data_IF_516028495852
#
_entry.id   IF_516028495852
#
_cell.length_a   1.000
_cell.length_b   1.000
_cell.length_c   1.000
_cell.angle_alpha   90.00
_cell.angle_beta   90.00
_cell.angle_gamma   90.00
#
_symmetry.space_group_name_H-M   'P 1'
#
loop_
_entity.id
_entity.type
_entity.pdbx_description
1 polymer ?
#
# COMPACT_ATOMS: atom_id res chain seq x y z
N UNK A 1 7.44 2.64 -0.55
CA UNK A 1 8.03 1.62 -1.27
C UNK A 1 9.36 2.46 -2.25
N UNK A 2 10.08 1.92 -2.03
CA UNK A 2 11.34 2.76 -3.40
C UNK A 2 12.37 1.57 -3.70
N UNK A 3 13.13 2.16 -4.54
CA UNK A 3 14.07 1.41 -5.39
C UNK A 3 15.06 0.77 -4.36
N UNK A 4 16.06 -0.48 -4.84
CA UNK A 4 17.03 -0.43 -3.88
C UNK A 4 18.02 0.21 -3.59
N UNK A 5 18.56 0.91 -4.56
CA UNK A 5 19.52 2.08 -4.62
C UNK A 5 19.19 3.41 -3.97
N UNK A 6 18.06 3.63 -3.37
CA UNK A 6 17.59 5.10 -3.26
C UNK A 6 18.12 5.39 -1.61
N UNK A 7 18.49 6.84 -1.79
CA UNK A 7 18.78 7.67 -0.41
C UNK A 7 18.13 7.37 0.88
N UNK A 8 16.55 7.50 0.69
CA UNK A 8 15.65 7.10 1.52
C UNK A 8 15.49 5.72 2.17
N UNK A 9 16.36 4.91 1.33
CA UNK A 9 16.07 3.54 1.37
C UNK A 9 17.36 2.86 2.72
N UNK A 10 17.84 4.14 3.08
CA UNK A 10 18.68 3.40 4.63
C UNK A 10 18.17 3.89 5.93
N UNK A 11 16.91 4.89 5.77
CA UNK A 11 15.80 5.43 6.67
C UNK A 11 14.95 4.09 7.46
N UNK A 12 14.63 3.90 8.84
CA UNK A 12 13.86 3.12 9.26
C UNK A 12 12.56 3.09 8.61
N UNK A 13 12.04 4.65 9.04
CA UNK A 13 10.82 5.25 9.29
C UNK A 13 10.91 6.26 7.76
N UNK A 14 10.27 6.63 7.41
CA UNK A 14 9.84 7.90 6.39
C UNK A 14 8.86 8.66 6.59
N UNK A 15 8.85 9.63 6.67
CA UNK A 15 7.68 10.80 7.06
C UNK A 15 6.95 11.56 6.06
N UNK A 16 6.41 11.98 6.20
CA UNK A 16 5.74 13.17 4.67
C UNK A 16 6.85 13.36 4.12
N UNK A 17 7.39 14.61 4.98
CA UNK A 17 8.29 15.13 3.83
C UNK A 17 9.51 14.48 3.52
N UNK A 18 9.81 13.53 3.63
CA UNK A 18 10.54 12.63 2.87
C UNK A 18 10.46 12.35 1.52
N UNK A 19 9.32 13.07 0.98
CA UNK A 19 8.12 12.60 -0.16
C UNK A 19 8.48 14.49 -1.26
N UNK A 20 8.87 15.17 -0.21
CA UNK A 20 9.66 16.78 -0.51
C UNK A 20 10.19 16.85 -2.09
N UNK A 21 9.57 17.03 -3.20
CA UNK A 21 10.13 17.16 -4.85
C UNK A 21 10.60 15.67 -5.19
N UNK A 22 9.99 14.76 -4.42
CA UNK A 22 10.37 13.43 -5.20
C UNK A 22 9.76 13.50 -6.33
N UNK A 23 10.14 12.23 -7.09
CA UNK A 23 9.55 11.39 -7.80
C UNK A 23 8.29 10.45 -7.40
N UNK A 24 7.20 10.92 -7.75
CA UNK A 24 5.99 9.99 -6.73
C UNK A 24 5.22 9.76 -8.04
N UNK A 25 5.74 7.86 -8.16
CA UNK A 25 4.54 7.29 -8.89
C UNK A 25 3.05 7.04 -8.12
N UNK A 26 1.93 7.07 -8.52
CA UNK A 26 0.45 6.75 -7.71
C UNK A 26 -0.69 6.39 -8.22
N UNK A 27 -1.48 5.93 -7.67
CA UNK A 27 -2.86 5.45 -8.02
C UNK A 27 -3.35 6.72 -8.89
N UNK A 28 -4.25 6.04 -9.49
CA UNK A 28 -5.41 7.06 -10.65
C UNK A 28 -6.34 8.12 -9.28
N UNK A 29 -6.53 8.82 -9.67
CA UNK A 29 -7.13 10.56 -8.87
C UNK A 29 -9.18 9.21 -8.00
N UNK A 30 -9.24 8.87 -9.04
CA UNK A 30 -10.23 7.60 -8.39
C UNK A 30 -10.40 6.86 -7.55
N UNK A 31 -8.86 6.56 -7.29
CA UNK A 31 -8.70 5.80 -5.82
C UNK A 31 -8.93 6.64 -4.59
N UNK A 32 -9.55 5.68 -3.97
CA UNK A 32 -9.70 6.18 -2.49
C UNK A 32 -8.71 6.60 -1.69
N UNK A 33 -7.62 5.38 -1.72
CA UNK A 33 -6.45 5.47 -0.93
C UNK A 33 -5.68 6.54 -1.42
N UNK A 34 -6.04 6.67 -2.82
CA UNK A 34 -4.68 7.97 -3.25
C UNK A 34 -5.50 9.22 -2.48
N UNK A 35 -6.76 9.25 -2.84
CA UNK A 35 -7.37 10.68 -1.79
C UNK A 35 -6.85 10.64 -0.80
N UNK A 36 -6.89 9.85 0.01
CA UNK A 36 -6.28 9.63 1.51
C UNK A 36 -5.34 9.85 1.70
N UNK A 37 -4.03 9.71 0.49
CA UNK A 37 -2.59 10.10 0.81
C UNK A 37 -2.67 11.63 0.53
N UNK A 38 -3.89 11.88 -0.64
CA UNK A 38 -3.30 13.19 -1.13
C UNK A 38 -3.80 14.37 -0.05
N UNK A 39 -4.97 14.36 0.72
CA UNK A 39 -4.71 14.84 2.24
C UNK A 39 -3.92 14.87 3.22
N UNK A 40 -3.30 13.84 3.17
CA UNK A 40 -2.13 14.10 4.42
C UNK A 40 -1.15 14.47 3.59
N UNK A 41 -0.59 14.31 2.49
CA UNK A 41 0.46 14.88 2.20
C UNK A 41 0.23 16.46 1.92
N UNK A 42 -1.10 17.23 1.61
CA UNK A 42 -1.20 18.45 1.65
C UNK A 42 -1.35 19.06 2.95
N UNK A 43 -2.01 18.51 3.67
CA UNK A 43 -1.79 19.10 5.17
C UNK A 43 -0.62 18.94 5.91
N UNK A 44 0.50 18.08 5.25
CA UNK A 44 1.93 18.16 5.68
C UNK A 44 2.93 19.36 4.83
N UNK A 45 2.07 19.80 4.02
CA UNK A 45 2.42 20.66 3.17
C UNK A 45 3.28 20.28 2.01
N UNK A 46 3.12 18.98 1.55
CA UNK A 46 4.48 18.35 1.33
C UNK A 46 3.94 18.34 -0.62
N UNK A 47 5.03 18.50 -0.78
CA UNK A 47 4.41 18.74 -2.81
C UNK A 47 5.27 17.52 -2.72
N UNK A 48 4.94 16.62 -3.73
CA UNK A 48 5.48 15.51 -4.56
C UNK A 48 5.38 15.85 -5.83
N UNK A 49 6.37 15.52 -6.86
CA UNK A 49 6.32 15.64 -8.48
C UNK A 49 5.84 14.24 -8.69
N UNK A 50 4.81 14.33 -9.35
CA UNK A 50 3.51 12.92 -9.97
C UNK A 50 4.51 12.73 -11.15
N UNK A 51 4.83 12.02 -11.38
CA UNK A 51 5.51 11.78 -12.47
C UNK A 51 4.59 10.54 -13.39
N UNK A 52 4.39 9.65 -12.89
CA UNK A 52 2.99 8.32 -13.25
C UNK A 52 2.03 8.56 -12.78
N UNK A 53 0.98 8.30 -13.12
CA UNK A 53 -0.25 7.69 -12.77
C UNK A 53 -0.92 6.28 -13.18
N UNK A 54 -1.57 5.39 -12.24
CA UNK A 54 -1.87 3.94 -13.19
C UNK A 54 -2.62 3.52 -12.22
N UNK A 55 -3.39 2.53 -13.01
CA UNK A 55 -4.94 1.65 -12.02
C UNK A 55 -4.41 0.57 -11.19
N UNK A 56 -3.37 0.48 -11.46
CA UNK A 56 -2.20 -0.91 -10.76
C UNK A 56 -1.80 -0.53 -9.74
N UNK A 57 -1.68 -1.17 -8.62
CA UNK A 57 -0.76 -1.37 -7.88
C UNK A 57 1.03 -2.47 -8.28
N UNK A 58 0.51 -3.66 -8.96
CA UNK A 58 1.13 -4.04 -9.53
C UNK A 58 2.46 -3.29 -10.65
N UNK A 59 1.45 -2.38 -11.61
CA UNK A 59 2.50 -1.23 -12.38
C UNK A 59 3.87 -0.63 -11.65
N UNK A 60 2.72 0.25 -9.97
CA UNK A 60 3.62 1.00 -9.05
C UNK A 60 4.97 0.04 -8.86
N UNK A 61 4.87 -0.94 -8.48
CA UNK A 61 5.63 -1.80 -8.27
C UNK A 61 6.70 -2.16 -9.26
N UNK A 62 6.52 -2.56 -10.19
CA UNK A 62 7.42 -2.45 -11.46
C UNK A 62 7.90 -1.23 -11.46
N UNK A 63 7.23 0.01 -11.71
CA UNK A 63 8.05 1.31 -11.79
C UNK A 63 8.79 1.57 -11.39
N UNK A 64 8.55 1.47 -9.94
CA UNK A 64 9.55 2.07 -8.46
C UNK A 64 10.67 0.72 -8.30
N UNK A 65 10.38 -0.25 -8.61
CA UNK A 65 11.95 -1.48 -9.36
C UNK A 65 12.74 -1.06 -10.20
N UNK A 66 12.21 -0.14 -11.26
CA UNK A 66 12.60 0.24 -12.80
C UNK A 66 13.69 1.80 -12.26
N UNK A 67 13.39 2.17 -11.27
CA UNK A 67 13.73 3.53 -10.47
C UNK A 67 13.26 5.06 -11.18
N UNK A 68 11.54 4.54 -11.89
CA UNK A 68 11.26 5.99 -11.91
C UNK A 68 10.70 6.82 -10.89
N UNK A 69 10.26 5.89 -10.01
CA UNK A 69 10.10 7.01 -8.81
C UNK A 69 10.02 6.19 -7.51
N UNK A 70 8.88 6.71 -6.20
CA UNK A 70 8.67 6.25 -5.09
C UNK A 70 7.26 6.46 -5.07
N UNK A 71 6.68 5.33 -4.09
CA UNK A 71 5.69 5.52 -3.74
C UNK A 71 4.80 4.68 -2.44
N UNK A 72 3.94 5.40 -1.81
CA UNK A 72 3.00 4.71 -0.40
C UNK A 72 1.82 3.51 -1.50
N UNK A 73 2.39 2.69 -0.77
CA UNK A 73 1.84 1.68 -1.41
C UNK A 73 0.79 0.69 -0.29
N UNK A 74 -0.61 0.19 -0.10
CA UNK A 74 -1.01 -0.69 0.78
C UNK A 74 -0.06 -1.68 1.37
N UNK A 75 -0.23 -2.07 2.63
CA UNK A 75 0.44 -3.35 3.28
C UNK A 75 0.23 -4.74 2.53
N UNK A 76 -0.78 -5.03 1.64
CA UNK A 76 -1.03 -6.42 1.09
C UNK A 76 -0.37 -6.55 -0.06
N UNK A 77 -0.08 -5.00 -0.80
CA UNK A 77 1.09 -4.82 -1.75
C UNK A 77 2.34 -4.99 -1.49
N UNK A 78 2.61 -4.31 -0.55
CA UNK A 78 3.68 -4.50 0.21
C UNK A 78 4.52 -5.92 0.89
N UNK A 79 3.52 -6.79 1.00
CA UNK A 79 3.69 -8.13 1.50
C UNK A 79 4.17 -8.44 0.24
N UNK A 80 3.07 -8.97 -0.94
CA UNK A 80 3.67 -9.53 -1.74
C UNK A 80 4.76 -9.00 -2.76
N UNK A 81 5.63 -7.77 -2.53
CA UNK A 81 6.57 -7.16 -3.17
C UNK A 81 7.85 -7.12 -2.41
N UNK A 82 7.60 -7.88 -0.77
CA UNK A 82 8.71 -7.19 -0.01
C UNK A 82 10.08 -7.92 -0.38
N UNK A 83 9.98 -9.33 -1.03
CA UNK A 83 11.44 -9.71 -1.76
C UNK A 83 11.44 -9.65 -3.43
N UNK A 84 10.92 -8.55 -4.44
CA UNK A 84 10.98 -8.42 -4.82
C UNK A 84 11.75 -7.25 -6.13
N UNK A 85 13.09 -7.64 -4.99
CA UNK A 85 13.89 -6.12 -5.99
C UNK A 85 13.79 -4.82 -5.41
N UNK A 86 12.75 -4.17 -4.31
CA UNK A 86 12.14 -3.09 -4.33
C UNK A 86 12.57 -2.81 -2.53
N UNK A 87 12.34 -1.91 -1.67
CA UNK A 87 12.66 -1.70 -0.22
C UNK A 87 11.39 -1.14 0.07
N UNK A 88 10.72 -1.54 1.08
CA UNK A 88 9.46 -1.34 1.68
C UNK A 88 9.98 -0.30 3.06
N UNK A 89 10.13 0.60 3.40
CA UNK A 89 10.21 1.34 4.52
C UNK A 89 8.43 1.99 5.62
N UNK A 90 8.94 1.60 6.34
CA UNK A 90 7.30 1.90 7.17
C UNK A 90 6.94 3.62 7.06
N UNK A 91 5.89 4.11 6.88
CA UNK A 91 5.30 5.18 6.57
C UNK A 91 5.07 5.59 8.26
N UNK A 92 5.48 6.74 8.68
CA UNK A 92 5.21 7.50 9.93
C UNK A 92 3.71 7.69 10.35
N UNK A 93 2.83 7.81 9.35
CA UNK A 93 2.10 8.47 9.48
C UNK A 93 0.90 7.13 9.53
N UNK A 94 -0.29 6.90 10.32
CA UNK A 94 -1.03 5.67 10.81
C UNK A 94 -2.17 5.99 9.22
N UNK A 95 -1.90 5.22 8.08
CA UNK A 95 -2.88 5.78 6.79
C UNK A 95 -3.76 3.76 6.83
N UNK A 96 -5.09 4.03 7.49
CA UNK A 96 -5.86 2.94 7.64
C UNK A 96 -6.01 2.25 5.93
N UNK A 97 -5.97 1.25 5.50
CA UNK A 97 -6.53 0.17 4.75
C UNK A 97 -7.19 -0.75 5.38
N UNK A 98 -8.63 -0.73 4.55
CA UNK A 98 -9.63 -1.24 4.80
C UNK A 98 -10.17 -2.49 4.01
N UNK A 99 -10.37 -3.85 4.38
CA UNK A 99 -10.60 -4.83 3.58
C UNK A 99 -11.95 -5.43 4.17
N UNK A 100 -13.35 -4.96 3.07
CA UNK A 100 -14.85 -5.20 3.65
C UNK A 100 -15.13 -6.79 2.76
N UNK A 101 -16.04 -7.27 3.57
CA UNK A 101 -17.05 -8.21 2.99
C UNK A 101 -18.41 -7.85 2.98
N UNK A 102 -18.91 -7.82 1.63
CA UNK A 102 -20.23 -7.15 1.33
C UNK A 102 -21.35 -8.46 1.05
N UNK A 103 -22.05 -8.40 1.83
CA UNK A 103 -23.17 -9.35 1.22
C UNK A 103 -24.66 -9.24 0.86
N UNK A 104 -25.08 -9.13 0.25
CA UNK A 104 -26.35 -8.68 -0.05
C UNK A 104 -27.91 -8.92 1.34
N UNK A 105 -28.52 -7.92 2.15
CA UNK A 105 -29.32 -8.26 3.19
C UNK A 105 -30.06 -8.79 2.85
N UNK A 106 -31.07 -8.68 1.57
CA UNK A 106 -32.15 -9.22 1.39
C UNK A 106 -32.35 -10.52 0.33
N UNK A 107 -31.48 -11.31 0.90
CA UNK A 107 -31.11 -12.57 -0.19
C UNK A 107 -31.25 -13.79 0.47
N UNK A 108 -31.56 -15.03 0.33
CA UNK A 108 -31.75 -16.14 0.80
C UNK A 108 -30.15 -16.34 0.98
N UNK A 109 -29.86 -16.95 2.39
CA UNK A 109 -28.23 -17.24 2.81
C UNK A 109 -27.93 -18.77 1.89
N UNK A 110 -26.95 -18.69 1.77
CA UNK A 110 -25.68 -19.62 1.02
C UNK A 110 -25.09 -20.17 1.48
N UNK A 111 -25.35 -21.41 2.02
CA UNK A 111 -24.68 -22.45 3.06
C UNK A 111 -23.30 -22.04 2.56
N UNK A 112 -23.05 -22.05 1.14
CA UNK A 112 -21.58 -22.21 0.35
C UNK A 112 -21.25 -20.47 0.89
N UNK A 113 -21.58 -19.60 0.65
CA UNK A 113 -21.19 -18.67 1.26
C UNK A 113 -20.74 -18.44 2.74
N UNK A 114 -21.76 -19.02 3.26
CA UNK A 114 -21.41 -19.01 5.06
C UNK A 114 -20.31 -19.65 5.36
N UNK A 115 -19.90 -20.96 4.25
CA UNK A 115 -19.24 -21.66 4.29
C UNK A 115 -17.56 -21.05 4.08
N UNK A 116 -17.80 -20.28 2.66
CA UNK A 116 -16.57 -19.47 2.51
C UNK A 116 -16.25 -18.37 2.88
N UNK A 117 -16.94 -17.47 3.89
CA UNK A 117 -16.90 -16.31 4.89
C UNK A 117 -16.08 -16.82 5.96
N UNK A 118 -16.84 -18.06 6.22
CA UNK A 118 -16.17 -19.22 7.74
C UNK A 118 -14.38 -19.10 7.10
N UNK A 119 -14.85 -19.83 6.19
CA UNK A 119 -12.95 -20.30 5.64
C UNK A 119 -12.00 -18.73 5.80
N UNK A 120 -12.43 -17.78 5.08
CA UNK A 120 -11.58 -16.61 4.74
C UNK A 120 -11.56 -16.12 5.93
N UNK A 121 -12.27 -16.05 7.14
CA UNK A 121 -12.26 -15.46 8.43
C UNK A 121 -10.92 -16.45 9.48
N UNK A 122 -10.67 -17.31 9.07
CA UNK A 122 -10.10 -18.50 9.68
C UNK A 122 -8.45 -18.16 8.85
N UNK A 123 -8.53 -17.97 7.64
CA UNK A 123 -7.23 -17.64 6.81
C UNK A 123 -7.10 -16.36 7.09
N UNK A 124 -7.56 -15.16 7.60
CA UNK A 124 -6.99 -14.05 8.05
C UNK A 124 -5.66 -13.85 8.61
N UNK A 125 -5.14 -14.76 9.52
CA UNK A 125 -4.34 -14.99 10.26
C UNK A 125 -2.96 -14.55 9.49
N UNK A 126 -3.04 -16.09 8.27
CA UNK A 126 -2.29 -16.17 7.32
C UNK A 126 -1.68 -14.84 6.89
N UNK A 127 -2.42 -14.20 6.86
CA UNK A 127 -1.99 -13.21 5.58
C UNK A 127 -1.56 -11.72 7.05
N UNK A 128 -2.33 -11.66 8.36
CA UNK A 128 -2.06 -10.78 9.07
C UNK A 128 -0.74 -11.40 9.83
N UNK A 129 -0.70 -12.17 10.08
CA UNK A 129 0.99 -12.78 10.54
C UNK A 129 2.15 -12.03 9.45
N UNK A 130 2.51 -12.45 8.72
CA UNK A 130 3.17 -12.24 7.65
C UNK A 130 3.51 -10.77 7.39
N UNK A 131 2.22 -10.23 7.20
CA UNK A 131 2.37 -8.73 7.16
C UNK A 131 3.04 -7.70 8.41
N UNK A 132 2.62 -8.39 9.78
CA UNK A 132 3.16 -7.75 10.85
C UNK A 132 4.68 -7.68 10.81
N UNK A 133 5.37 -9.07 10.13
CA UNK A 133 6.58 -8.94 9.72
C UNK A 133 7.41 -8.27 8.58
N UNK A 134 6.74 -8.15 7.94
CA UNK A 134 7.43 -7.24 6.80
C UNK A 134 7.30 -5.54 7.58
N UNK A 135 6.47 -5.15 8.10
CA UNK A 135 6.03 -4.03 9.37
C UNK A 135 7.45 -3.97 10.22
N UNK A 136 7.70 -5.24 10.86
CA UNK A 136 8.93 -4.88 11.44
C UNK A 136 10.55 -5.05 11.13
N UNK A 137 10.31 -5.45 9.76
CA UNK A 137 11.71 -5.43 8.92
C UNK A 137 11.85 -3.94 8.42
N UNK A 138 10.72 -3.46 8.28
CA UNK A 138 10.77 -2.35 7.35
C UNK A 138 11.03 -1.16 7.91
#
# INVERSE_FOLDING_TARGET
>A
MLPAGHPLAAQATLTPADFQGENYISLSRTDSYRQLLDALFLEHQVKRRMVVETHSAASICAMVRAGAGISVVNPLTALDYADSGVVVRRFSVEVPFTVSLIRPLHRPRSALVDAFVAHLQQSLPQILTPLASVLQRA
#
